data_IF_392801198717
#
_entry.id   IF_392801198717
#
_cell.length_a   1.000
_cell.length_b   1.000
_cell.length_c   1.000
_cell.angle_alpha   90.00
_cell.angle_beta   90.00
_cell.angle_gamma   90.00
#
_symmetry.space_group_name_H-M   'P 1'
#
loop_
_entity.id
_entity.type
_entity.pdbx_description
1 polymer ?
#
# COMPACT_ATOMS: atom_id res chain seq x y z
N UNK A 1 4.89 -3.15 8.46
CA UNK A 1 6.00 -2.85 8.83
C UNK A 1 5.57 -1.76 10.14
N UNK A 2 4.73 -2.01 11.33
CA UNK A 2 3.96 -0.88 12.37
C UNK A 2 5.19 -0.09 13.17
N UNK A 3 5.70 1.05 13.53
CA UNK A 3 6.60 1.60 14.46
C UNK A 3 6.56 1.01 14.92
N UNK A 4 5.25 0.00 15.95
CA UNK A 4 5.39 -0.53 17.45
C UNK A 4 5.85 -1.68 17.56
N UNK A 5 6.45 -2.42 16.55
CA UNK A 5 7.39 -4.12 16.02
C UNK A 5 8.26 -4.02 15.55
N UNK A 6 9.17 -2.49 15.38
CA UNK A 6 10.52 -2.47 15.79
C UNK A 6 11.40 -3.26 16.66
N UNK A 7 12.06 -4.24 16.62
CA UNK A 7 12.98 -4.47 17.66
C UNK A 7 13.86 -3.35 18.02
N UNK A 8 15.00 -3.58 18.64
CA UNK A 8 16.18 -2.79 19.28
C UNK A 8 16.78 -2.64 18.25
N UNK A 9 17.23 -3.27 17.48
CA UNK A 9 18.31 -4.16 16.59
C UNK A 9 17.76 -2.85 15.38
N UNK A 10 16.66 -3.27 15.22
CA UNK A 10 16.05 -2.70 13.55
C UNK A 10 15.90 -1.47 13.89
N UNK A 11 15.60 -0.75 15.04
CA UNK A 11 15.49 0.54 15.41
C UNK A 11 17.25 1.27 15.33
N UNK A 12 18.12 0.59 15.81
CA UNK A 12 19.22 1.15 15.62
C UNK A 12 20.19 1.13 13.99
N UNK A 13 19.68 0.05 13.30
CA UNK A 13 19.59 0.40 11.91
C UNK A 13 19.48 1.21 11.22
N UNK A 14 17.82 1.76 11.82
CA UNK A 14 17.25 2.80 11.20
C UNK A 14 17.78 4.32 11.43
N UNK A 15 18.12 4.37 12.56
CA UNK A 15 18.86 5.82 12.71
C UNK A 15 20.35 6.14 12.04
N UNK A 16 20.90 4.74 11.85
CA UNK A 16 22.21 4.48 11.36
C UNK A 16 21.64 4.88 9.68
N UNK A 17 20.76 4.71 9.32
CA UNK A 17 20.27 4.91 7.65
C UNK A 17 19.74 6.23 7.88
N UNK A 18 19.13 7.02 9.03
CA UNK A 18 19.32 8.51 9.07
C UNK A 18 20.14 9.51 9.15
N UNK A 19 21.70 8.81 10.02
CA UNK A 19 22.49 9.89 9.69
C UNK A 19 23.18 9.38 8.49
N UNK A 20 22.86 8.50 7.98
CA UNK A 20 23.93 8.20 6.56
C UNK A 20 23.36 8.71 5.32
N UNK A 21 21.54 8.96 5.58
CA UNK A 21 20.81 9.47 4.36
C UNK A 21 20.02 10.51 4.99
N UNK A 22 20.14 11.77 6.02
CA UNK A 22 19.29 12.76 6.30
C UNK A 22 17.60 12.76 5.51
N UNK A 23 18.05 12.84 4.00
CA UNK A 23 16.71 12.95 3.73
C UNK A 23 15.62 11.96 3.37
N UNK A 24 16.16 10.52 4.12
CA UNK A 24 14.79 9.59 4.27
C UNK A 24 14.36 9.79 5.08
N UNK A 25 14.76 10.43 6.32
CA UNK A 25 14.15 10.83 7.53
C UNK A 25 12.75 11.06 7.32
N UNK A 26 13.05 12.35 5.85
CA UNK A 26 11.52 13.24 5.99
C UNK A 26 10.49 12.45 5.26
N UNK A 27 11.20 11.55 3.93
CA UNK A 27 10.22 10.42 3.40
C UNK A 27 9.46 9.34 4.49
N UNK A 28 10.00 9.03 5.36
CA UNK A 28 9.91 7.70 6.48
C UNK A 28 8.65 8.31 7.10
N UNK A 29 8.78 9.80 7.82
CA UNK A 29 7.61 10.20 8.55
C UNK A 29 6.38 10.52 7.75
N UNK A 30 6.78 11.30 6.65
CA UNK A 30 6.02 11.23 5.62
C UNK A 30 4.55 10.28 5.35
N UNK A 31 5.45 8.60 4.94
CA UNK A 31 5.09 7.27 5.16
C UNK A 31 4.74 7.42 6.00
N UNK A 32 5.00 7.10 7.11
CA UNK A 32 3.82 6.54 8.88
C UNK A 32 3.04 7.78 9.06
N UNK A 33 3.14 8.60 8.87
CA UNK A 33 2.00 9.70 8.95
C UNK A 33 0.77 9.34 8.14
N UNK A 34 1.14 8.68 6.77
CA UNK A 34 0.04 8.47 5.40
C UNK A 34 -0.81 7.20 6.46
N UNK A 35 0.46 5.69 6.84
CA UNK A 35 -0.26 5.14 7.19
C UNK A 35 -0.91 5.05 8.58
N UNK A 36 -0.75 5.92 8.91
CA UNK A 36 -1.78 5.94 10.64
C UNK A 36 -2.87 6.65 10.31
N UNK A 37 -2.89 7.38 9.18
CA UNK A 37 -4.13 8.11 8.35
C UNK A 37 -5.07 7.18 8.10
N UNK A 38 -4.46 5.97 7.13
CA UNK A 38 -5.33 5.16 6.60
C UNK A 38 -5.58 4.19 7.99
N UNK A 39 -4.92 3.98 8.88
CA UNK A 39 -4.95 2.87 10.05
C UNK A 39 -6.25 3.34 10.52
N UNK A 40 -6.12 4.59 11.35
CA UNK A 40 -7.62 5.20 11.57
C UNK A 40 -8.72 5.39 11.07
N UNK A 41 -8.78 5.11 9.30
CA UNK A 41 -9.64 5.96 8.61
C UNK A 41 -10.44 7.01 8.71
N UNK A 42 -9.25 7.58 8.86
CA UNK A 42 -9.52 9.47 9.44
C UNK A 42 -9.74 10.54 7.40
N UNK A 43 -10.38 10.54 7.12
CA UNK A 43 -10.99 10.89 5.80
C UNK A 43 -10.12 12.32 5.54
N UNK A 44 -10.21 13.07 6.61
CA UNK A 44 -10.10 14.95 6.63
C UNK A 44 -8.46 14.72 6.86
N UNK A 45 -7.95 13.68 7.84
CA UNK A 45 -6.40 13.81 7.82
C UNK A 45 -5.73 13.44 6.70
N UNK A 46 -6.50 12.79 6.11
CA UNK A 46 -5.89 12.12 4.43
C UNK A 46 -5.94 13.26 3.37
N UNK A 47 -7.28 14.07 3.80
CA UNK A 47 -7.50 15.40 2.11
C UNK A 47 -6.07 16.52 2.71
N UNK A 48 -5.83 16.63 4.10
CA UNK A 48 -4.73 17.45 4.42
C UNK A 48 -3.49 16.84 4.11
N UNK A 49 -3.17 15.84 4.10
CA UNK A 49 -2.29 14.79 3.56
C UNK A 49 -1.95 14.90 2.03
N UNK A 50 -3.05 14.77 1.10
CA UNK A 50 -3.28 14.97 -0.05
C UNK A 50 -3.15 16.26 -0.40
N UNK A 51 -2.81 17.30 0.30
CA UNK A 51 -2.97 18.89 -0.19
C UNK A 51 -1.46 18.95 0.09
N UNK A 52 -1.20 18.32 1.22
CA UNK A 52 -0.07 19.14 1.17
C UNK A 52 0.92 18.45 0.19
N UNK A 53 0.86 17.06 -0.34
CA UNK A 53 2.13 16.37 -1.37
C UNK A 53 1.54 16.74 -2.48
N UNK A 54 0.28 17.62 -2.67
CA UNK A 54 0.00 18.46 -4.51
C UNK A 54 0.42 20.00 -4.37
N UNK A 55 1.05 20.08 -3.50
CA UNK A 55 1.77 22.05 -3.26
C UNK A 55 2.42 22.39 -4.28
N UNK A 56 3.57 21.13 -4.25
CA UNK A 56 4.39 21.83 -5.40
C UNK A 56 5.09 20.01 -5.95
N UNK A 57 5.67 20.43 -6.81
CA UNK A 57 6.14 19.34 -7.77
C UNK A 57 7.04 18.15 -7.70
N UNK A 58 8.07 19.25 -6.24
CA UNK A 58 9.07 18.52 -5.49
C UNK A 58 8.70 17.88 -4.56
N UNK A 59 7.13 17.69 -3.91
CA UNK A 59 7.04 17.01 -2.96
C UNK A 59 7.25 15.37 -3.20
N UNK A 60 7.39 14.34 -2.22
CA UNK A 60 8.17 13.27 -2.54
C UNK A 60 6.96 12.53 -3.08
N UNK A 61 5.90 12.24 -2.61
CA UNK A 61 4.55 11.59 -3.10
C UNK A 61 3.64 12.44 -4.61
N UNK A 62 4.05 13.67 -5.09
CA UNK A 62 3.57 14.04 -6.03
C UNK A 62 2.72 13.55 -6.89
N UNK A 63 3.52 12.73 -7.73
CA UNK A 63 2.89 12.06 -8.45
C UNK A 63 1.64 10.90 -7.95
N UNK A 64 1.58 10.31 -6.99
CA UNK A 64 1.24 9.28 -6.16
C UNK A 64 -0.13 10.12 -6.04
N UNK A 65 0.27 11.40 -5.09
CA UNK A 65 -0.90 12.04 -4.97
C UNK A 65 -1.99 12.52 -5.85
N UNK A 66 -1.19 12.72 -7.19
CA UNK A 66 -2.12 13.10 -8.16
C UNK A 66 -2.95 12.01 -8.77
N UNK A 67 -2.27 11.16 -8.88
CA UNK A 67 -3.20 9.53 -9.09
C UNK A 67 -4.18 8.88 -8.03
N UNK A 68 -4.21 9.48 -6.62
CA UNK A 68 -5.01 9.30 -5.55
C UNK A 68 -6.18 10.37 -5.81
N UNK A 69 -5.94 11.78 -6.22
CA UNK A 69 -6.55 12.48 -6.47
C UNK A 69 -8.05 12.21 -7.82
N UNK A 70 -7.15 11.45 -8.62
CA UNK A 70 -8.18 11.46 -10.20
C UNK A 70 -9.17 10.65 -9.45
N UNK A 71 -9.10 9.37 -8.36
CA UNK A 71 -10.08 8.39 -8.34
C UNK A 71 -10.53 9.04 -6.42
N UNK A 72 -10.86 9.77 -6.74
CA UNK A 72 -11.37 10.61 -4.76
C UNK A 72 -12.16 9.99 -4.22
N UNK A 73 -12.93 9.71 -5.42
CA UNK A 73 -14.47 9.00 -4.45
C UNK A 73 -13.82 7.06 -4.02
N UNK A 74 -13.17 6.81 -4.73
CA UNK A 74 -13.40 5.40 -4.45
C UNK A 74 -12.06 5.47 -3.22
N UNK A 75 -11.43 6.00 -3.22
CA UNK A 75 -10.80 6.83 -2.02
C UNK A 75 -11.58 6.72 -0.61
N UNK A 76 -12.43 8.10 -0.80
CA UNK A 76 -13.16 7.86 -0.12
C UNK A 76 -13.86 7.23 0.37
N UNK A 77 -14.69 6.11 -0.27
CA UNK A 77 -15.52 4.90 0.13
C UNK A 77 -14.08 4.28 0.91
N UNK A 78 -13.41 3.74 0.63
CA UNK A 78 -12.40 2.64 1.45
C UNK A 78 -11.80 3.54 2.53
N UNK A 79 -12.10 4.75 2.82
CA UNK A 79 -12.50 4.98 4.42
C UNK A 79 -13.56 5.14 5.01
N UNK A 80 -14.44 5.34 4.66
CA UNK A 80 -16.29 5.13 4.99
C UNK A 80 -16.29 3.50 4.94
N UNK A 81 -16.19 3.15 4.46
CA UNK A 81 -17.21 1.37 4.47
C UNK A 81 -16.45 0.39 5.16
N UNK A 82 -16.95 -0.74 5.21
CA UNK A 82 -16.18 -1.33 6.26
C UNK A 82 -15.08 -2.48 5.08
N UNK A 83 -15.77 -2.39 4.16
CA UNK A 83 -15.30 -3.41 2.86
C UNK A 83 -13.65 -3.12 2.96
N UNK A 84 -12.78 -4.26 2.60
CA UNK A 84 -11.20 -4.10 1.93
C UNK A 84 -11.72 -5.30 0.76
N UNK A 85 -10.47 -5.03 0.08
CA UNK A 85 -10.17 -5.79 -1.13
C UNK A 85 -9.56 -7.03 -0.86
N UNK A 86 -9.32 -7.41 0.39
CA UNK A 86 -8.08 -8.18 1.10
C UNK A 86 -8.25 -9.51 0.48
N UNK A 87 -9.73 -10.26 0.41
CA UNK A 87 -9.94 -11.49 0.06
C UNK A 87 -10.01 -11.61 -1.01
N UNK A 88 -10.22 -10.39 -2.13
CA UNK A 88 -9.89 -11.03 -3.22
C UNK A 88 -8.79 -10.35 -3.83
N UNK A 89 -7.98 -10.05 -3.19
CA UNK A 89 -6.75 -9.52 -3.79
C UNK A 89 -5.79 -10.95 -3.33
N UNK A 90 -6.43 -11.68 -2.20
CA UNK A 90 -6.06 -12.95 -1.78
C UNK A 90 -6.31 -14.04 -2.98
N UNK A 91 -7.77 -14.05 -3.63
CA UNK A 91 -7.43 -15.23 -4.70
C UNK A 91 -7.06 -14.33 -5.75
N UNK A 92 -6.85 -13.46 -6.37
CA UNK A 92 -6.40 -12.75 -7.43
C UNK A 92 -4.38 -12.91 -7.46
N UNK A 93 -3.98 -13.22 -6.26
CA UNK A 93 -2.82 -13.28 -6.01
C UNK A 93 -2.94 -15.41 -6.18
N UNK A 94 -3.85 -16.00 -5.64
CA UNK A 94 -3.53 -17.52 -5.75
C UNK A 94 -3.92 -18.06 -7.41
N UNK A 95 -4.30 -17.28 -7.60
CA UNK A 95 -4.68 -17.01 -9.35
C UNK A 95 -3.30 -17.17 -10.22
N UNK A 96 -2.58 -15.86 -9.96
CA UNK A 96 -1.71 -15.68 -10.86
C UNK A 96 -0.45 -16.71 -10.29
N UNK A 97 -0.46 -16.66 -9.28
CA UNK A 97 0.51 -18.34 -7.83
C UNK A 97 0.49 -19.68 -9.05
N UNK A 98 -0.93 -19.80 -9.16
CA UNK A 98 -1.51 -21.33 -10.19
C UNK A 98 -0.82 -21.02 -11.67
N UNK A 99 -1.42 -19.95 -12.25
CA UNK A 99 -0.82 -19.67 -13.60
C UNK A 99 0.79 -19.39 -14.07
N UNK A 100 1.76 -19.18 -12.69
CA UNK A 100 3.12 -19.21 -12.70
C UNK A 100 3.35 -21.20 -12.35
N UNK A 101 3.16 -21.48 -11.50
CA UNK A 101 3.58 -23.05 -11.16
C UNK A 101 3.08 -23.45 -12.91
N UNK A 102 2.31 -23.47 -13.43
CA UNK A 102 2.14 -24.11 -14.82
C UNK A 102 2.81 -23.13 -16.03
N UNK A 103 3.69 -22.05 -15.71
CA UNK A 103 4.66 -21.60 -16.41
C UNK A 103 3.51 -20.58 -17.69
N UNK A 104 2.92 -20.33 -17.50
CA UNK A 104 1.28 -19.24 -18.02
C UNK A 104 1.26 -20.55 -19.37
N UNK A 105 0.92 -21.47 -19.57
CA UNK A 105 0.41 -22.25 -20.61
C UNK A 105 -0.87 -23.18 -19.88
N UNK A 106 -1.55 -22.39 -18.71
CA UNK A 106 -3.20 -23.32 -17.86
C UNK A 106 -4.15 -22.13 -19.30
N UNK A 107 -4.55 -22.89 -20.08
CA UNK A 107 -5.98 -22.40 -19.75
C UNK A 107 -7.10 -21.80 -19.14
N UNK A 108 -7.78 -21.05 -19.68
CA UNK A 108 -8.91 -20.24 -18.55
C UNK A 108 -9.75 -21.50 -18.22
N UNK A 109 -10.30 -22.49 -18.63
CA UNK A 109 -10.78 -24.00 -18.20
C UNK A 109 -9.83 -24.42 -17.15
N UNK A 110 -8.32 -24.69 -17.33
CA UNK A 110 -7.51 -25.24 -16.87
C UNK A 110 -7.51 -24.56 -15.09
N UNK A 111 -7.16 -23.28 -15.22
CA UNK A 111 -7.24 -22.14 -13.87
C UNK A 111 -8.69 -22.79 -13.13
N UNK A 112 -9.70 -22.41 -13.73
CA UNK A 112 -10.92 -22.40 -12.87
C UNK A 112 -11.25 -23.76 -12.42
N UNK A 113 -10.47 -25.07 -13.01
CA UNK A 113 -10.77 -26.04 -12.49
C UNK A 113 -9.59 -26.27 -11.15
N UNK A 114 -8.60 -25.47 -11.45
CA UNK A 114 -8.03 -25.76 -10.24
C UNK A 114 -8.03 -24.51 -8.89
N UNK A 115 -8.99 -23.11 -9.57
CA UNK A 115 -9.01 -22.40 -8.59
C UNK A 115 -10.33 -23.20 -7.51
N UNK A 116 -11.34 -23.87 -8.46
CA UNK A 116 -12.40 -24.20 -7.82
C UNK A 116 -12.37 -25.61 -6.89
N UNK A 117 -12.15 -26.70 -7.44
CA UNK A 117 -11.33 -28.20 -6.94
C UNK A 117 -10.40 -28.40 -6.09
N UNK A 118 -9.46 -26.97 -5.78
CA UNK A 118 -8.06 -27.09 -5.22
C UNK A 118 -7.07 -28.51 -5.70
N UNK A 119 -6.92 -27.99 -7.06
CA UNK A 119 -5.77 -29.06 -7.08
C UNK A 119 -4.83 -28.44 -7.97
#
# INVERSE_FOLDING_TARGET
>A
MHLNQLDVSERADLERCFEKYPDIRTVYSLIQNYREIIKQSDYERFLQWLRNQLSHREQPFYQYARRLRSDLQAIKHAFVLPYNNGVLVGEVNRLKMIKRMMYGRASLTVLQKRMLYRL
#
